data_IF_480438095526
#
_entry.id   IF_480438095526
#
_cell.length_a   1.000
_cell.length_b   1.000
_cell.length_c   1.000
_cell.angle_alpha   90.00
_cell.angle_beta   90.00
_cell.angle_gamma   90.00
#
_symmetry.space_group_name_H-M   'P 1'
#
loop_
_entity.id
_entity.type
_entity.pdbx_description
1 polymer ?
#
# COMPACT_ATOMS: atom_id res chain seq x y z
N UNK A 1 14.91 5.82 -30.18
CA UNK A 1 14.60 4.63 -31.25
C UNK A 1 12.83 4.78 -30.44
N UNK A 2 12.43 4.11 -31.60
CA UNK A 2 10.72 4.18 -31.40
C UNK A 2 10.13 2.69 -30.29
N UNK A 3 9.71 2.99 -29.64
CA UNK A 3 9.40 2.15 -28.00
C UNK A 3 7.94 1.58 -28.40
N UNK A 4 7.06 2.06 -29.32
CA UNK A 4 5.87 1.60 -29.41
C UNK A 4 5.71 1.79 -31.01
N UNK A 5 4.69 1.06 -31.13
CA UNK A 5 3.63 0.61 -32.70
C UNK A 5 2.48 1.71 -32.49
N UNK A 6 2.41 2.23 -33.32
CA UNK A 6 0.83 2.72 -33.27
C UNK A 6 -0.15 2.00 -33.53
N UNK A 7 -1.05 1.66 -33.01
CA UNK A 7 -2.59 0.70 -33.04
C UNK A 7 -3.53 1.84 -33.37
N UNK A 8 -4.11 3.27 -33.21
CA UNK A 8 -4.94 3.84 -33.87
C UNK A 8 -4.11 5.19 -33.77
N UNK A 9 -4.84 5.87 -34.89
CA UNK A 9 -4.70 7.05 -34.89
C UNK A 9 -6.04 7.78 -35.88
N UNK A 10 -6.67 9.15 -34.75
CA UNK A 10 -7.35 9.78 -35.28
C UNK A 10 -7.39 11.34 -35.34
N UNK A 11 -8.29 12.12 -35.69
CA UNK A 11 -8.44 13.84 -35.47
C UNK A 11 -9.80 14.19 -34.75
N UNK A 12 -9.43 14.75 -33.90
CA UNK A 12 -10.72 15.51 -32.68
C UNK A 12 -10.74 17.09 -32.73
N UNK A 13 -11.92 17.38 -33.01
CA UNK A 13 -11.72 18.43 -33.13
C UNK A 13 -11.99 19.61 -31.42
N UNK A 14 -11.42 20.35 -30.69
CA UNK A 14 -11.22 20.48 -29.73
C UNK A 14 -11.97 22.27 -29.78
N UNK A 15 -13.20 21.83 -29.01
CA UNK A 15 -13.93 23.64 -28.79
C UNK A 15 -12.73 24.21 -28.28
N UNK A 16 -12.94 25.49 -29.02
CA UNK A 16 -11.89 26.55 -27.42
C UNK A 16 -12.81 28.11 -27.68
N UNK A 17 -13.06 28.42 -26.35
CA UNK A 17 -13.80 29.89 -25.78
C UNK A 17 -12.47 30.64 -25.78
N UNK A 18 -12.40 31.43 -25.90
CA UNK A 18 -11.09 32.53 -25.56
C UNK A 18 -11.36 33.10 -24.03
N UNK A 19 -9.82 32.59 -23.18
CA UNK A 19 -10.17 32.78 -21.81
C UNK A 19 -10.77 31.68 -21.28
N UNK A 20 -11.18 30.65 -22.00
CA UNK A 20 -11.99 29.57 -20.84
C UNK A 20 -11.24 28.62 -20.63
N UNK A 21 -10.91 27.79 -19.78
CA UNK A 21 -11.06 26.30 -19.74
C UNK A 21 -12.15 25.53 -20.00
N UNK A 22 -11.93 24.57 -21.67
CA UNK A 22 -13.01 23.80 -21.69
C UNK A 22 -12.63 22.37 -21.63
N UNK A 23 -13.68 21.69 -21.13
CA UNK A 23 -13.19 20.59 -20.82
C UNK A 23 -13.87 19.47 -21.47
N UNK A 24 -13.79 18.49 -22.10
CA UNK A 24 -14.03 17.83 -23.30
C UNK A 24 -13.67 16.10 -23.41
N UNK A 25 -14.67 15.40 -23.51
CA UNK A 25 -14.64 13.72 -23.40
C UNK A 25 -14.21 13.39 -24.60
N UNK A 26 -12.96 13.01 -24.45
CA UNK A 26 -12.56 12.12 -25.91
C UNK A 26 -13.20 10.37 -25.92
N UNK A 27 -13.96 9.98 -27.31
CA UNK A 27 -14.74 9.29 -26.80
C UNK A 27 -13.77 7.46 -27.64
N UNK A 28 -12.90 7.40 -26.76
CA UNK A 28 -11.73 6.73 -26.30
C UNK A 28 -12.44 5.10 -26.52
N UNK A 29 -13.80 4.98 -25.58
CA UNK A 29 -14.16 3.48 -25.22
C UNK A 29 -14.50 2.56 -26.89
N UNK A 30 -14.66 3.37 -27.79
CA UNK A 30 -15.15 2.50 -29.33
C UNK A 30 -13.88 2.06 -29.92
N UNK A 31 -12.45 3.18 -29.05
CA UNK A 31 -11.26 2.56 -29.78
C UNK A 31 -10.51 1.06 -28.76
N UNK A 32 -10.63 1.45 -27.68
CA UNK A 32 -10.31 0.43 -26.48
C UNK A 32 -11.01 -0.91 -26.55
N UNK A 33 -12.36 -1.20 -26.88
CA UNK A 33 -13.25 -2.26 -27.58
C UNK A 33 -12.63 -2.88 -28.58
N UNK A 34 -11.54 -2.61 -29.79
CA UNK A 34 -11.00 -3.15 -30.94
C UNK A 34 -9.39 -3.43 -30.18
N UNK A 35 -8.89 -3.07 -29.28
CA UNK A 35 -7.90 -3.06 -29.02
C UNK A 35 -7.29 -4.37 -28.12
N UNK A 36 -6.69 -5.03 -28.21
CA UNK A 36 -6.41 -6.39 -27.29
C UNK A 36 -6.19 -5.49 -25.90
N UNK A 37 -6.12 -6.85 -24.77
CA UNK A 37 -5.45 -6.72 -23.28
C UNK A 37 -3.93 -5.89 -23.69
N UNK A 38 -3.80 -4.60 -22.86
CA UNK A 38 -2.29 -4.05 -22.84
C UNK A 38 -2.15 -3.49 -22.36
N UNK A 39 -0.88 -2.57 -22.20
CA UNK A 39 -0.52 -1.12 -21.62
C UNK A 39 -0.57 -0.23 -22.54
N UNK A 40 -0.90 0.86 -23.11
CA UNK A 40 -1.12 1.86 -24.42
C UNK A 40 -0.74 2.91 -24.09
N UNK A 41 -0.29 4.08 -24.82
CA UNK A 41 0.41 5.05 -24.51
C UNK A 41 -0.38 6.18 -25.41
N UNK A 42 -1.70 6.93 -24.71
CA UNK A 42 -1.93 7.70 -25.72
C UNK A 42 -1.67 9.02 -25.75
N UNK A 43 -1.13 9.70 -27.08
CA UNK A 43 -0.64 11.11 -27.33
C UNK A 43 -1.68 12.03 -27.63
N UNK A 44 -2.25 13.00 -27.47
CA UNK A 44 -2.29 13.86 -28.29
C UNK A 44 -1.84 14.92 -28.23
N UNK A 45 -1.78 15.42 -29.67
CA UNK A 45 -0.76 16.59 -29.98
C UNK A 45 -1.47 17.56 -30.76
N UNK A 46 -1.22 19.10 -31.00
CA UNK A 46 -2.02 19.52 -31.62
C UNK A 46 -1.19 19.64 -33.28
N UNK A 47 -2.33 19.32 -34.08
CA UNK A 47 -2.05 19.38 -35.78
C UNK A 47 -1.51 20.74 -35.79
N UNK A 48 -0.40 20.41 -36.79
CA UNK A 48 0.72 21.68 -37.21
C UNK A 48 0.03 22.26 -38.50
N UNK A 49 -0.55 23.12 -38.41
CA UNK A 49 -1.02 24.20 -39.54
C UNK A 49 0.03 24.38 -40.65
N UNK A 50 0.37 24.35 -41.87
CA UNK A 50 1.47 25.07 -42.47
C UNK A 50 1.66 26.39 -42.23
N UNK A 51 3.23 26.73 -42.46
CA UNK A 51 3.56 27.83 -41.95
C UNK A 51 3.58 28.55 -40.27
N UNK A 52 3.14 27.70 -39.58
CA UNK A 52 3.62 27.60 -38.09
C UNK A 52 4.65 27.28 -37.48
N UNK A 53 5.69 27.87 -37.09
CA UNK A 53 7.02 27.98 -36.15
C UNK A 53 7.07 27.18 -34.95
N UNK A 54 5.88 27.08 -34.68
CA UNK A 54 5.60 27.02 -32.90
C UNK A 54 5.82 25.61 -32.67
N UNK A 55 6.38 25.51 -31.07
CA UNK A 55 6.62 24.58 -30.61
C UNK A 55 5.52 23.75 -30.25
N UNK A 56 4.89 22.59 -30.76
CA UNK A 56 3.78 22.05 -30.54
C UNK A 56 3.30 21.33 -29.03
N UNK A 57 2.61 21.67 -28.88
CA UNK A 57 1.81 21.01 -27.42
C UNK A 57 1.83 19.39 -27.81
N UNK A 58 2.06 19.11 -26.60
CA UNK A 58 1.72 17.48 -26.15
C UNK A 58 0.71 17.10 -24.95
N UNK A 59 0.32 16.43 -24.85
CA UNK A 59 0.09 15.53 -23.74
C UNK A 59 -0.11 14.07 -23.65
N UNK A 60 0.25 13.21 -22.89
CA UNK A 60 0.01 11.90 -22.67
C UNK A 60 -0.44 11.26 -21.88
N UNK A 61 -1.54 9.72 -21.64
CA UNK A 61 -1.70 9.42 -20.67
C UNK A 61 -1.53 7.92 -21.03
N UNK A 62 -0.92 7.22 -19.75
CA UNK A 62 -1.08 5.63 -20.09
C UNK A 62 -2.39 5.20 -19.73
N UNK A 63 -2.57 3.77 -20.82
CA UNK A 63 -3.91 3.63 -20.48
C UNK A 63 -3.71 1.90 -20.23
N UNK A 64 -4.35 1.44 -19.58
CA UNK A 64 -4.26 -0.20 -19.30
C UNK A 64 -5.57 -0.88 -19.62
N UNK A 65 -5.58 -1.31 -20.71
CA UNK A 65 -6.60 -2.56 -21.13
C UNK A 65 -6.59 -3.52 -20.57
N UNK A 66 -7.29 -4.23 -19.44
CA UNK A 66 -7.47 -5.51 -19.08
C UNK A 66 -8.53 -5.92 -18.24
N UNK A 67 -8.94 -6.92 -18.05
CA UNK A 67 -9.75 -7.74 -17.66
C UNK A 67 -9.25 -7.81 -16.00
N UNK A 68 -8.50 -7.82 -15.48
CA UNK A 68 -7.36 -8.19 -14.29
C UNK A 68 -7.38 -7.02 -13.52
N UNK A 69 -8.63 -6.92 -12.06
CA UNK A 69 -8.73 -6.37 -11.11
C UNK A 69 -6.97 -7.00 -10.17
N UNK A 70 -6.22 -5.91 -9.79
CA UNK A 70 -5.22 -6.68 -9.01
C UNK A 70 -5.13 -5.45 -7.57
N UNK A 71 -5.29 -6.46 -6.79
CA UNK A 71 -5.63 -5.15 -5.01
C UNK A 71 -4.47 -6.17 -4.48
N UNK A 72 -3.29 -5.48 -3.47
CA UNK A 72 -2.37 -6.19 -2.33
C UNK A 72 -2.64 -4.91 -1.16
N UNK A 73 -2.90 -5.86 0.24
CA UNK A 73 -2.57 -5.94 1.29
C UNK A 73 -1.24 -5.92 1.91
N UNK A 74 -1.10 -5.24 3.01
CA UNK A 74 0.56 -5.35 3.77
C UNK A 74 0.12 -5.10 4.82
N UNK A 75 1.25 -6.10 5.42
CA UNK A 75 0.95 -6.42 6.75
C UNK A 75 1.98 -6.64 7.84
N UNK A 76 2.29 -7.39 8.64
CA UNK A 76 3.83 -7.55 9.41
C UNK A 76 4.30 -8.54 8.98
N UNK A 77 3.64 -9.58 7.99
CA UNK A 77 4.38 -10.72 8.23
C UNK A 77 4.71 -11.20 6.60
N UNK A 78 3.92 -9.91 5.56
CA UNK A 78 4.45 -9.78 4.36
C UNK A 78 3.50 -9.00 3.37
N UNK A 79 2.81 -9.48 2.31
CA UNK A 79 2.10 -8.61 1.50
C UNK A 79 1.09 -9.87 0.91
N UNK A 80 -0.63 -9.58 0.89
CA UNK A 80 -1.42 -10.66 0.57
C UNK A 80 -1.72 -9.86 -1.25
N UNK A 81 -1.64 -10.79 -2.22
CA UNK A 81 -1.96 -9.83 -3.37
C UNK A 81 -3.26 -10.29 -4.10
N UNK A 82 -4.46 -9.88 -4.33
CA UNK A 82 -5.54 -10.90 -4.98
C UNK A 82 -5.72 -10.29 -6.53
N UNK A 83 -5.92 -11.35 -7.58
CA UNK A 83 -6.63 -11.05 -8.47
C UNK A 83 -7.91 -11.35 -9.03
N UNK A 84 -8.71 -10.56 -9.25
CA UNK A 84 -9.79 -10.94 -10.09
C UNK A 84 -10.28 -10.39 -11.35
N UNK A 85 -10.95 -11.18 -12.14
CA UNK A 85 -11.62 -10.35 -13.21
C UNK A 85 -12.79 -9.29 -12.84
N UNK A 86 -12.58 -8.43 -14.05
CA UNK A 86 -13.43 -7.66 -13.67
C UNK A 86 -14.71 -7.82 -14.02
N UNK A 87 -15.14 -8.33 -15.33
CA UNK A 87 -16.11 -7.99 -15.25
C UNK A 87 -16.89 -9.21 -14.58
N UNK A 88 -16.44 -10.16 -13.70
CA UNK A 88 -17.57 -11.38 -13.28
C UNK A 88 -17.31 -11.48 -11.62
N UNK A 89 -16.06 -10.59 -11.43
CA UNK A 89 -15.39 -10.57 -10.02
C UNK A 89 -14.89 -12.07 -9.93
N UNK A 90 -14.40 -13.09 -10.42
CA UNK A 90 -14.31 -14.37 -10.42
C UNK A 90 -12.51 -14.25 -9.99
N UNK A 91 -12.12 -15.37 -9.09
CA UNK A 91 -10.79 -15.39 -8.82
C UNK A 91 -10.05 -15.61 -10.54
N UNK A 92 -9.13 -15.39 -10.45
CA UNK A 92 -8.28 -15.70 -11.21
C UNK A 92 -7.05 -16.67 -10.70
N UNK A 93 -6.80 -17.91 -10.99
CA UNK A 93 -5.72 -18.80 -10.88
C UNK A 93 -4.96 -18.79 -11.51
N UNK A 94 -3.69 -19.43 -11.40
CA UNK A 94 -2.22 -19.57 -12.03
C UNK A 94 -2.05 -18.22 -12.85
N UNK A 95 -2.57 -16.98 -12.09
CA UNK A 95 -1.63 -15.28 -12.49
C UNK A 95 -0.24 -15.52 -11.88
N UNK A 96 0.65 -15.29 -12.67
CA UNK A 96 1.58 -14.92 -12.38
C UNK A 96 2.71 -13.46 -11.65
N UNK A 97 2.60 -13.49 -10.88
CA UNK A 97 3.20 -12.10 -9.79
C UNK A 97 4.40 -12.24 -9.84
N UNK A 98 4.88 -11.12 -10.17
CA UNK A 98 5.84 -10.58 -10.31
C UNK A 98 6.26 -8.91 -9.38
N UNK A 99 7.03 -9.02 -8.54
CA UNK A 99 7.42 -7.80 -7.58
C UNK A 99 8.48 -7.43 -8.01
N UNK A 100 8.22 -5.84 -8.27
CA UNK A 100 9.48 -5.64 -8.88
C UNK A 100 9.72 -4.30 -8.11
N UNK A 101 11.20 -3.99 -7.74
CA UNK A 101 11.34 -2.70 -6.81
C UNK A 101 12.16 -1.50 -8.08
N UNK A 102 12.58 -0.32 -7.21
CA UNK A 102 12.63 0.64 -7.54
C UNK A 102 14.03 0.88 -8.85
N UNK A 103 14.61 -0.45 -8.83
CA UNK A 103 16.22 -0.66 -9.89
C UNK A 103 15.30 -1.62 -10.86
N UNK A 104 13.79 -2.24 -10.70
CA UNK A 104 13.15 -3.05 -12.55
C UNK A 104 14.11 -4.35 -11.78
N UNK A 105 14.32 -4.39 -11.10
CA UNK A 105 15.04 -6.35 -10.67
C UNK A 105 13.73 -6.64 -9.99
N UNK A 106 13.72 -8.15 -10.37
CA UNK A 106 12.50 -8.90 -9.83
C UNK A 106 13.15 -9.46 -8.68
N UNK A 107 12.48 -9.23 -7.54
CA UNK A 107 12.45 -9.63 -6.13
C UNK A 107 11.68 -10.64 -5.31
N UNK A 108 10.75 -11.27 -6.53
CA UNK A 108 9.92 -11.94 -6.21
C UNK A 108 8.67 -12.65 -6.97
N UNK A 109 8.87 -13.66 -7.44
CA UNK A 109 8.00 -14.67 -8.50
C UNK A 109 7.09 -15.56 -7.67
N UNK A 110 5.62 -15.67 -7.98
CA UNK A 110 4.91 -16.73 -7.98
C UNK A 110 3.79 -16.82 -8.14
N UNK A 111 2.53 -17.45 -7.87
CA UNK A 111 1.08 -17.52 -8.50
C UNK A 111 0.17 -17.48 -7.77
N UNK A 112 -0.82 -17.21 -8.14
CA UNK A 112 -2.16 -17.07 -7.38
C UNK A 112 -2.48 -18.76 -7.56
N UNK A 113 -3.26 -19.25 -6.43
CA UNK A 113 -3.59 -19.96 -5.92
C UNK A 113 -5.24 -20.30 -6.64
N UNK A 114 -5.94 -20.81 -6.45
CA UNK A 114 -7.25 -21.49 -7.10
C UNK A 114 -8.55 -20.12 -6.20
N UNK A 115 -8.12 -19.86 -5.24
CA UNK A 115 -8.76 -18.27 -4.84
C UNK A 115 -8.24 -16.77 -5.21
N UNK A 116 -7.48 -17.15 -6.41
CA UNK A 116 -7.05 -15.83 -7.18
C UNK A 116 -6.07 -15.63 -5.77
N UNK A 117 -5.12 -15.47 -5.04
CA UNK A 117 -4.46 -14.97 -4.12
C UNK A 117 -3.14 -15.63 -3.63
N UNK A 118 -2.06 -14.90 -3.67
CA UNK A 118 -0.90 -15.36 -3.67
C UNK A 118 -0.37 -14.27 -2.23
N UNK A 119 0.27 -14.77 -1.35
CA UNK A 119 1.22 -13.93 -0.53
C UNK A 119 2.14 -14.12 -0.93
N UNK A 120 2.92 -12.74 -0.19
CA UNK A 120 4.85 -13.06 -0.62
C UNK A 120 5.00 -12.91 0.87
N UNK A 121 5.81 -13.39 1.10
CA UNK A 121 6.49 -13.35 2.31
C UNK A 121 7.48 -11.82 2.92
N UNK A 122 7.28 -11.80 4.10
CA UNK A 122 7.75 -10.18 4.69
C UNK A 122 9.35 -9.97 4.21
N UNK A 123 10.18 -10.68 4.19
CA UNK A 123 11.65 -10.33 3.65
C UNK A 123 11.49 -10.02 2.16
N UNK A 124 10.63 -10.44 1.26
CA UNK A 124 10.40 -10.28 -0.32
C UNK A 124 9.82 -8.59 -0.37
N UNK A 125 8.86 -8.02 0.85
CA UNK A 125 8.31 -7.03 0.51
C UNK A 125 9.03 -5.93 1.51
N UNK A 126 10.29 -6.22 2.00
CA UNK A 126 11.78 -5.18 3.17
C UNK A 126 12.51 -4.38 2.33
N UNK A 127 12.32 -4.34 1.34
CA UNK A 127 13.43 -3.44 0.40
C UNK A 127 13.68 -2.05 0.86
N UNK A 128 14.56 -1.13 0.85
CA UNK A 128 14.63 0.33 0.80
C UNK A 128 15.51 0.89 -0.41
N UNK A 129 15.10 2.30 -0.42
CA UNK A 129 16.01 2.85 -1.89
C UNK A 129 15.73 2.30 -2.76
N UNK A 130 16.78 1.78 -3.67
CA UNK A 130 16.96 1.17 -5.32
C UNK A 130 15.78 -0.30 -4.90
N UNK A 131 16.29 -1.04 -3.54
CA UNK A 131 15.73 -2.51 -3.28
C UNK A 131 14.48 -2.36 -3.15
N UNK A 132 13.72 -0.92 -2.95
CA UNK A 132 12.43 -0.92 -2.08
C UNK A 132 11.43 -1.86 -3.67
N UNK A 133 10.07 -1.93 -3.06
CA UNK A 133 9.06 -2.77 -3.88
C UNK A 133 8.42 -1.59 -4.12
N UNK A 134 8.23 -1.55 -5.46
CA UNK A 134 7.76 -0.42 -6.34
C UNK A 134 5.92 -0.70 -6.95
N UNK A 135 6.57 -2.16 -7.51
CA UNK A 135 5.43 -1.89 -8.76
C UNK A 135 5.15 -3.92 -8.42
N UNK A 136 3.65 -4.59 -8.77
CA UNK A 136 3.32 -5.74 -9.19
C UNK A 136 3.19 -6.20 -10.58
N UNK A 137 3.40 -6.81 -10.63
CA UNK A 137 3.30 -7.18 -12.11
C UNK A 137 2.63 -8.10 -12.52
N UNK A 138 1.21 -8.48 -13.06
CA UNK A 138 0.44 -9.40 -13.14
C UNK A 138 0.17 -9.87 -14.61
N UNK A 139 0.52 -11.05 -14.93
CA UNK A 139 0.11 -12.29 -16.30
C UNK A 139 -0.59 -13.11 -16.07
N UNK A 140 -2.17 -13.06 -17.09
CA UNK A 140 -2.73 -14.57 -16.98
C UNK A 140 -2.68 -14.74 -18.46
N UNK A 141 -2.60 -15.61 -19.29
CA UNK A 141 -2.55 -15.61 -20.33
C UNK A 141 -2.40 -14.61 -21.07
N UNK A 142 -3.12 -13.86 -21.97
CA UNK A 142 -2.55 -12.52 -22.60
C UNK A 142 -2.84 -11.36 -22.20
N UNK A 143 -3.31 -11.00 -20.95
CA UNK A 143 -4.13 -10.14 -20.17
C UNK A 143 -2.70 -9.52 -19.85
N UNK A 144 -2.95 -8.85 -19.12
CA UNK A 144 -1.00 -7.85 -18.23
C UNK A 144 -2.06 -6.88 -17.37
N UNK A 145 -1.40 -6.92 -16.44
CA UNK A 145 -1.99 -5.64 -15.27
C UNK A 145 -0.61 -5.27 -14.36
N UNK A 146 -0.74 -4.05 -13.70
CA UNK A 146 0.37 -4.01 -12.79
C UNK A 146 -0.75 -2.97 -12.13
N UNK A 147 0.25 -2.99 -10.65
CA UNK A 147 -0.25 -2.35 -9.30
C UNK A 147 1.08 -1.88 -8.99
N UNK A 148 0.85 0.17 -9.17
CA UNK A 148 1.85 0.72 -8.34
C UNK A 148 1.85 0.52 -6.53
N UNK A 149 3.21 0.32 -6.30
CA UNK A 149 3.18 0.42 -4.81
C UNK A 149 3.31 1.54 -3.88
N UNK A 150 3.52 2.21 -4.91
CA UNK A 150 4.22 3.38 -3.73
C UNK A 150 3.00 4.76 -4.09
N UNK A 151 2.00 4.43 -4.89
CA UNK A 151 0.95 5.42 -4.51
C UNK A 151 0.35 5.42 -3.16
N UNK A 152 -0.73 6.28 -2.41
CA UNK A 152 -1.05 6.31 -0.93
C UNK A 152 -2.14 4.83 -1.23
N UNK A 153 -2.47 4.30 -0.31
CA UNK A 153 -3.31 3.05 0.10
C UNK A 153 -4.47 4.08 -0.12
N UNK A 154 -5.46 2.88 -0.17
CA UNK A 154 -6.97 3.30 0.05
C UNK A 154 -7.05 3.88 1.26
N UNK A 155 -7.70 5.19 1.22
CA UNK A 155 -8.01 5.93 2.53
C UNK A 155 -8.97 5.26 3.07
N UNK A 156 -8.77 4.82 4.37
CA UNK A 156 -9.95 3.80 5.31
C UNK A 156 -10.13 4.79 6.25
N UNK A 157 -9.63 6.06 6.61
CA UNK A 157 -9.49 6.78 8.09
C UNK A 157 -11.07 7.14 8.39
N UNK A 158 -11.80 7.08 7.38
CA UNK A 158 -13.90 7.37 7.65
C UNK A 158 -14.26 6.11 8.35
N UNK A 159 -13.61 4.84 7.92
CA UNK A 159 -14.41 3.48 8.50
C UNK A 159 -13.62 3.08 9.61
N UNK A 160 -13.05 3.83 10.52
CA UNK A 160 -12.65 3.65 12.15
C UNK A 160 -12.08 2.38 11.91
N UNK A 161 -11.26 1.82 11.13
CA UNK A 161 -10.38 0.72 10.80
C UNK A 161 -9.17 1.03 11.44
N UNK A 162 -8.33 2.25 11.91
CA UNK A 162 -7.49 2.64 12.43
C UNK A 162 -6.94 1.60 13.38
N UNK A 163 -6.06 0.66 13.40
CA UNK A 163 -5.62 -0.29 14.58
C UNK A 163 -4.54 0.29 14.30
N UNK A 164 -3.96 -0.18 16.24
CA UNK A 164 -2.54 -0.13 16.46
C UNK A 164 -1.72 -0.62 15.74
N UNK A 165 -0.43 -0.19 15.24
CA UNK A 165 0.49 -1.12 14.22
C UNK A 165 0.79 -2.02 15.51
N UNK A 166 0.77 -3.32 14.99
CA UNK A 166 1.17 -4.70 16.03
C UNK A 166 2.97 -4.29 16.09
N UNK A 167 3.83 -3.96 17.25
CA UNK A 167 5.12 -4.62 17.68
C UNK A 167 5.51 -5.92 16.99
N UNK A 168 6.75 -5.54 16.60
CA UNK A 168 7.32 -7.48 16.17
C UNK A 168 8.07 -7.93 17.67
N UNK A 169 7.73 -6.85 18.63
CA UNK A 169 8.87 -7.63 19.74
C UNK A 169 7.77 -8.13 21.04
N UNK A 170 6.82 -7.45 20.72
CA UNK A 170 4.90 -7.63 21.89
C UNK A 170 4.13 -6.20 22.26
N UNK A 171 3.54 -6.35 23.39
CA UNK A 171 2.40 -5.65 23.37
C UNK A 171 2.67 -5.37 25.04
N UNK A 172 1.84 -4.44 25.51
CA UNK A 172 1.55 -4.56 26.74
C UNK A 172 0.60 -2.90 26.79
N UNK A 173 -0.64 -3.79 27.84
CA UNK A 173 -1.45 -3.03 28.20
C UNK A 173 -1.32 -2.48 29.59
N UNK A 174 -1.51 -1.16 29.78
CA UNK A 174 -1.13 -0.10 31.49
C UNK A 174 -2.23 0.08 31.39
N UNK A 175 -2.81 0.13 32.92
CA UNK A 175 -3.66 0.45 33.55
C UNK A 175 -3.42 1.10 34.87
N UNK A 176 -4.03 2.61 35.15
CA UNK A 176 -3.90 2.59 37.05
C UNK A 176 -4.79 2.27 37.56
N UNK A 177 -5.46 2.57 38.72
CA UNK A 177 -6.63 2.18 39.54
C UNK A 177 -7.15 3.94 39.32
N UNK A 178 -7.36 4.95 39.12
CA UNK A 178 -7.63 6.26 38.98
C UNK A 178 -6.91 6.64 38.04
N UNK A 179 -7.42 7.91 36.88
CA UNK A 179 -7.28 8.37 35.83
C UNK A 179 -5.97 9.67 36.25
N UNK A 180 -6.57 10.39 37.79
CA UNK A 180 -6.18 11.70 38.13
C UNK A 180 -5.65 11.12 39.70
N UNK A 181 -4.52 11.80 40.32
CA UNK A 181 -4.23 11.27 41.67
C UNK A 181 -3.31 12.53 42.34
N UNK A 182 -3.61 13.11 43.75
CA UNK A 182 -3.21 14.21 44.33
C UNK A 182 -1.35 13.62 44.25
N UNK A 183 -1.10 15.21 44.72
CA UNK A 183 0.77 14.92 44.60
C UNK A 183 1.01 14.38 46.23
N UNK A 184 1.60 13.40 46.16
CA UNK A 184 1.88 12.61 47.23
C UNK A 184 1.31 11.36 46.94
N UNK A 185 0.12 11.32 46.22
CA UNK A 185 -0.54 9.98 46.18
C UNK A 185 0.26 8.90 46.23
N UNK A 186 -0.08 7.56 46.16
CA UNK A 186 0.49 6.16 45.76
C UNK A 186 0.18 6.01 44.60
N UNK A 187 0.67 5.85 43.38
CA UNK A 187 -0.06 5.69 41.99
C UNK A 187 -0.03 3.93 42.26
N UNK A 188 -1.35 3.36 42.07
CA UNK A 188 -1.18 1.74 41.93
C UNK A 188 -1.33 1.60 40.42
N UNK A 189 -0.44 0.67 39.40
CA UNK A 189 -0.45 0.50 38.31
C UNK A 189 -0.57 -0.96 37.74
N UNK A 190 -1.59 -1.34 36.88
CA UNK A 190 -1.34 -2.80 36.78
C UNK A 190 -0.59 -3.24 35.17
N UNK A 191 -0.05 -3.90 34.91
CA UNK A 191 0.70 -4.10 33.42
C UNK A 191 0.39 -5.48 32.69
N UNK A 192 -0.04 -5.77 31.56
CA UNK A 192 -0.22 -6.84 31.44
C UNK A 192 0.96 -7.25 29.95
N UNK A 193 1.59 -8.19 29.80
CA UNK A 193 2.31 -8.19 28.48
C UNK A 193 2.22 -8.95 27.59
N UNK A 194 2.48 -9.46 26.52
CA UNK A 194 2.02 -9.99 25.43
C UNK A 194 3.26 -10.04 24.59
N UNK A 195 3.07 -11.71 24.34
CA UNK A 195 4.69 -11.55 22.78
C UNK A 195 3.27 -11.23 21.37
N UNK A 196 4.35 -10.94 19.90
CA UNK A 196 3.56 -11.13 19.05
C UNK A 196 2.24 -11.69 18.28
N UNK A 197 2.40 -12.91 18.96
CA UNK A 197 1.26 -14.09 19.40
C UNK A 197 0.18 -13.96 20.14
N UNK A 198 0.02 -13.10 21.04
CA UNK A 198 -0.93 -12.68 22.10
C UNK A 198 -0.44 -13.38 23.14
N UNK A 199 0.27 -14.39 23.31
CA UNK A 199 0.94 -15.60 24.16
C UNK A 199 1.66 -14.70 26.06
N UNK A 200 2.18 -15.43 26.18
CA UNK A 200 3.31 -14.73 27.20
C UNK A 200 4.55 -15.64 26.90
N UNK A 201 5.18 -16.63 25.99
CA UNK A 201 6.07 -17.08 25.56
C UNK A 201 7.16 -16.52 25.80
N UNK A 202 8.55 -16.67 26.38
CA UNK A 202 9.73 -15.73 25.87
C UNK A 202 9.55 -14.39 25.95
N UNK A 203 8.65 -13.82 27.20
CA UNK A 203 8.28 -12.51 27.56
C UNK A 203 9.89 -12.69 28.82
N UNK A 204 10.39 -11.51 28.45
CA UNK A 204 11.64 -11.49 29.28
C UNK A 204 11.23 -10.31 30.24
N UNK A 205 12.60 -9.71 30.77
CA UNK A 205 12.58 -8.54 32.00
C UNK A 205 11.80 -7.70 31.04
N UNK A 206 11.24 -6.47 31.70
CA UNK A 206 10.64 -5.38 31.16
C UNK A 206 10.95 -4.44 32.11
N UNK A 207 11.42 -3.15 31.47
CA UNK A 207 11.74 -1.94 31.92
C UNK A 207 10.03 -0.89 32.18
N UNK A 208 10.27 -0.48 32.99
CA UNK A 208 9.03 0.19 33.32
C UNK A 208 9.55 1.95 33.60
N UNK A 209 9.25 2.75 32.52
CA UNK A 209 9.98 4.16 32.12
C UNK A 209 9.03 4.51 32.49
N UNK A 210 9.05 6.14 33.54
CA UNK A 210 7.78 7.17 34.31
C UNK A 210 8.65 8.02 33.61
N UNK A 211 8.14 8.59 32.32
CA UNK A 211 8.19 10.07 32.40
C UNK A 211 7.15 11.47 32.75
N UNK A 212 8.24 12.43 32.78
CA UNK A 212 7.23 13.53 33.06
C UNK A 212 7.42 14.16 31.54
N UNK A 213 5.94 15.59 31.77
CA UNK A 213 5.42 15.93 30.64
C UNK A 213 6.47 16.31 29.75
N UNK A 214 7.39 16.79 30.30
CA UNK A 214 8.61 17.84 29.75
C UNK A 214 9.71 16.33 29.00
N UNK A 215 9.28 14.80 28.86
CA UNK A 215 9.87 13.83 28.81
C UNK A 215 11.40 13.64 29.52
N UNK A 216 11.37 14.03 30.74
CA UNK A 216 12.44 13.96 31.21
C UNK A 216 12.24 12.64 32.28
N UNK A 217 13.09 11.72 32.61
CA UNK A 217 12.27 10.60 33.45
C UNK A 217 12.66 10.73 34.76
N UNK A 218 11.82 10.19 34.98
CA UNK A 218 10.45 10.80 36.31
C UNK A 218 11.16 9.16 37.71
N UNK A 219 11.45 7.66 36.48
CA UNK A 219 11.08 6.91 37.27
C UNK A 219 11.61 5.78 36.92
N UNK A 220 12.52 4.86 37.24
CA UNK A 220 12.66 3.28 36.26
C UNK A 220 11.76 2.31 37.34
N UNK A 221 11.68 1.34 37.12
CA UNK A 221 11.14 0.18 38.08
C UNK A 221 11.35 -1.12 37.07
N UNK A 222 11.53 -1.72 37.37
CA UNK A 222 11.31 -3.48 37.25
C UNK A 222 10.43 -4.27 37.86
N UNK A 223 9.55 -4.17 37.43
CA UNK A 223 7.98 -5.11 37.91
C UNK A 223 8.76 -6.79 37.58
N UNK A 224 8.15 -7.21 38.49
CA UNK A 224 8.42 -8.90 38.72
C UNK A 224 6.95 -9.20 37.81
N UNK A 225 7.14 -10.04 36.76
CA UNK A 225 5.78 -10.95 36.27
C UNK A 225 5.22 -12.13 37.00
N UNK A 226 4.12 -12.27 37.39
CA UNK A 226 3.48 -13.81 37.73
C UNK A 226 3.60 -14.98 36.30
N UNK A 227 3.22 -15.75 36.43
CA UNK A 227 2.78 -16.93 35.54
C UNK A 227 2.28 -16.39 34.07
N UNK A 228 1.33 -15.10 34.12
CA UNK A 228 0.48 -14.79 33.05
C UNK A 228 1.00 -13.69 32.38
N UNK A 229 2.09 -13.08 32.63
CA UNK A 229 3.31 -12.08 32.64
C UNK A 229 2.18 -10.69 32.80
N UNK A 230 1.67 -10.65 33.77
CA UNK A 230 1.18 -9.82 34.45
C UNK A 230 1.83 -9.02 35.17
N UNK A 231 1.92 -8.23 35.84
CA UNK A 231 2.27 -7.02 37.08
C UNK A 231 1.73 -6.46 38.00
N UNK A 232 1.79 -6.19 38.93
CA UNK A 232 1.30 -4.60 39.84
C UNK A 232 2.61 -4.06 40.53
N UNK A 233 2.56 -2.63 40.22
CA UNK A 233 3.37 -1.73 40.97
C UNK A 233 3.27 -0.64 41.23
N UNK A 234 3.73 0.08 42.17
CA UNK A 234 3.19 0.88 43.13
C UNK A 234 4.52 2.23 43.16
N UNK A 235 4.20 3.58 42.89
CA UNK A 235 5.31 4.16 42.90
C UNK A 235 4.06 5.80 43.18
N UNK A 236 5.18 6.62 43.67
CA UNK A 236 4.49 8.53 44.89
C UNK A 236 5.82 8.76 43.69
#
# INVERSE_FOLDING_TARGET
>A
GQTGVPVWEGKYTASSLRNVRVEQALPIEKVLETLPEGLFLLVAREVQTEGSNKNLKFASQWILNTNMGVSAAKYAQGMSVNVRALDTAKPISDAEINLITRSNDIVFSGKTNNEGTLTLPEPAVRGKQANAPSHLVVRSKKDFAFLALNHAALDLSSLDIGGRVLSNSGDAYLFTDRGIYRPRETVHLTGLVRNKNANTDGIGNVNLVIHRPNGSVYKKLFPKFDHEASFAQEFK
#
